data_IF_447000328729
#
_entry.id   IF_447000328729
#
_cell.length_a   1.000
_cell.length_b   1.000
_cell.length_c   1.000
_cell.angle_alpha   90.00
_cell.angle_beta   90.00
_cell.angle_gamma   90.00
#
_symmetry.space_group_name_H-M   'P 1'
#
loop_
_entity.id
_entity.type
_entity.pdbx_description
1 polymer ?
#
# COMPACT_ATOMS: atom_id res chain seq x y z
N UNK A 1 19.60 13.27 19.18
CA UNK A 1 18.39 12.32 19.17
C UNK A 1 17.16 12.81 18.26
N UNK A 2 16.14 12.23 17.49
CA UNK A 2 15.28 12.44 16.89
C UNK A 2 13.88 11.86 17.78
N UNK A 3 13.42 13.33 17.34
CA UNK A 3 12.07 12.91 18.01
C UNK A 3 10.87 12.02 17.38
N UNK A 4 10.32 11.63 18.41
CA UNK A 4 9.16 10.56 18.18
C UNK A 4 8.62 11.18 17.17
N UNK A 5 7.54 12.41 16.53
CA UNK A 5 7.39 12.38 15.87
C UNK A 5 8.25 12.88 14.53
N UNK A 6 9.44 12.82 14.74
CA UNK A 6 10.20 12.85 13.24
C UNK A 6 10.56 11.17 12.84
N UNK A 7 10.81 10.63 13.53
CA UNK A 7 10.88 8.74 13.43
C UNK A 7 9.89 8.72 13.14
N UNK A 8 8.48 8.96 13.43
CA UNK A 8 7.37 8.56 12.76
C UNK A 8 7.07 9.15 11.36
N UNK A 9 7.13 10.47 10.77
CA UNK A 9 7.49 10.86 9.55
C UNK A 9 8.51 10.19 8.61
N UNK A 10 9.51 9.82 9.01
CA UNK A 10 10.74 9.03 8.19
C UNK A 10 10.37 7.26 8.12
N UNK A 11 9.78 6.80 8.81
CA UNK A 11 9.37 5.62 9.22
C UNK A 11 8.30 5.46 7.59
N UNK A 12 7.06 6.71 7.76
CA UNK A 12 5.93 6.69 7.20
C UNK A 12 6.35 6.58 5.36
N UNK A 13 7.82 7.80 4.95
CA UNK A 13 8.02 7.85 3.73
C UNK A 13 8.70 6.16 3.51
N UNK A 14 9.57 5.81 4.47
CA UNK A 14 10.29 4.26 4.20
C UNK A 14 8.74 3.84 4.01
N UNK A 15 7.95 3.50 4.47
CA UNK A 15 7.05 2.31 4.45
C UNK A 15 6.53 2.67 3.26
N UNK A 16 6.15 3.70 2.73
CA UNK A 16 5.65 4.00 1.66
C UNK A 16 6.81 3.75 0.03
N UNK A 17 7.28 3.44 0.69
CA UNK A 17 8.50 2.99 -0.43
C UNK A 17 8.95 1.66 -0.52
N UNK A 18 8.71 0.66 0.93
CA UNK A 18 8.55 -0.56 0.83
C UNK A 18 7.21 -1.31 -0.04
N UNK A 19 6.11 -0.38 0.82
CA UNK A 19 4.95 -1.24 0.15
C UNK A 19 4.93 -1.10 -1.54
N UNK A 20 5.43 -0.06 -2.47
CA UNK A 20 5.38 0.49 -3.21
C UNK A 20 6.58 -0.55 -4.08
N UNK A 21 7.47 -0.85 -3.46
CA UNK A 21 8.74 -1.97 -4.19
C UNK A 21 8.20 -3.34 -3.84
N UNK A 22 7.34 -3.50 -3.10
CA UNK A 22 6.51 -5.25 -2.69
C UNK A 22 5.29 -5.19 -3.96
N UNK A 23 4.06 -4.32 -3.69
CA UNK A 23 3.37 -4.28 -5.03
C UNK A 23 3.50 -4.05 -6.33
N UNK A 24 4.65 -3.79 -7.10
CA UNK A 24 5.38 -3.57 -7.93
C UNK A 24 4.94 -4.81 -8.65
N UNK A 25 4.30 -4.93 -9.44
CA UNK A 25 4.02 -5.76 -10.68
C UNK A 25 2.71 -6.69 -10.21
N UNK A 26 2.44 -7.07 -9.04
CA UNK A 26 1.62 -7.74 -8.05
C UNK A 26 0.40 -7.20 -8.23
N UNK A 27 0.19 -5.58 -8.31
CA UNK A 27 -1.14 -5.06 -8.45
C UNK A 27 -1.42 -4.77 -10.00
N UNK A 28 -2.24 -5.16 -10.95
CA UNK A 28 -2.60 -4.53 -11.65
C UNK A 28 -3.05 -2.57 -11.67
N UNK A 29 -2.50 -2.14 -12.86
CA UNK A 29 -3.24 -0.88 -12.76
C UNK A 29 -4.72 -0.60 -13.34
N UNK A 30 -5.23 0.39 -12.61
CA UNK A 30 -6.58 0.99 -13.49
C UNK A 30 -6.46 1.14 -14.74
N UNK A 31 -7.15 1.09 -15.70
CA UNK A 31 -7.14 1.56 -17.10
C UNK A 31 -7.80 3.11 -16.85
N UNK A 32 -7.36 4.25 -17.58
CA UNK A 32 -7.67 5.28 -17.80
C UNK A 32 -8.05 5.37 -19.01
N UNK A 33 -9.47 6.00 -19.48
CA UNK A 33 -10.10 6.31 -20.81
C UNK A 33 -10.57 7.57 -21.05
N UNK A 34 -10.84 8.45 -21.93
CA UNK A 34 -11.26 8.93 -22.53
C UNK A 34 -12.84 8.70 -22.33
N UNK A 35 -13.91 9.88 -21.29
CA UNK A 35 -15.55 9.70 -21.48
C UNK A 35 -16.13 10.75 -21.44
N UNK A 36 -17.34 10.64 -22.58
CA UNK A 36 -17.87 12.04 -22.72
C UNK A 36 -16.64 13.37 -22.97
N UNK A 37 -17.36 13.91 -22.34
CA UNK A 37 -16.21 15.40 -22.17
C UNK A 37 -15.05 15.42 -20.86
N UNK A 38 -14.66 13.95 -20.37
CA UNK A 38 -13.33 14.07 -19.03
C UNK A 38 -13.03 12.66 -19.50
N UNK A 39 -12.71 11.87 -18.19
CA UNK A 39 -11.88 10.92 -18.24
C UNK A 39 -12.17 9.85 -16.89
N UNK A 40 -12.39 8.89 -17.43
CA UNK A 40 -12.45 8.06 -15.93
C UNK A 40 -11.70 6.83 -16.07
N UNK A 41 -11.55 6.10 -14.89
CA UNK A 41 -10.52 4.92 -14.79
C UNK A 41 -11.91 3.71 -14.87
N UNK A 42 -11.26 2.38 -15.16
CA UNK A 42 -11.98 1.54 -14.71
C UNK A 42 -10.82 0.19 -14.60
N UNK A 43 -11.57 -0.34 -13.73
CA UNK A 43 -10.82 -1.41 -13.18
C UNK A 43 -11.16 -2.92 -13.69
N UNK A 44 -9.55 -3.68 -14.35
CA UNK A 44 -9.85 -4.75 -15.18
C UNK A 44 -10.11 -5.83 -14.33
N UNK A 45 -9.73 -5.71 -13.40
CA UNK A 45 -10.18 -7.41 -12.36
C UNK A 45 -11.65 -7.52 -11.86
N UNK A 46 -12.34 -6.47 -11.74
CA UNK A 46 -14.15 -6.40 -11.53
C UNK A 46 -14.86 -5.61 -11.81
N UNK A 47 -14.25 -5.12 -12.68
CA UNK A 47 -15.34 -4.11 -14.08
C UNK A 47 -15.65 -3.03 -13.57
N UNK A 48 -15.32 -2.36 -11.90
CA UNK A 48 -15.67 -1.15 -11.59
C UNK A 48 -15.41 -0.10 -12.24
N UNK A 49 -16.09 0.86 -12.49
CA UNK A 49 -15.77 2.18 -13.52
C UNK A 49 -16.38 3.23 -12.26
N UNK A 50 -14.74 4.35 -12.20
CA UNK A 50 -14.96 5.88 -11.54
C UNK A 50 -15.84 6.74 -12.39
N UNK A 51 -16.38 7.63 -11.23
CA UNK A 51 -16.84 9.02 -12.48
C UNK A 51 -16.07 9.43 -12.95
N UNK A 52 -16.72 10.46 -14.20
CA UNK A 52 -16.42 11.23 -15.03
C UNK A 52 -15.04 12.08 -14.27
N UNK A 53 -14.24 12.58 -14.87
CA UNK A 53 -13.39 13.61 -13.84
C UNK A 53 -12.88 14.36 -15.18
N UNK A 54 -12.12 15.36 -14.88
CA UNK A 54 -12.04 16.84 -15.46
C UNK A 54 -10.42 16.32 -16.12
N UNK A 55 -9.49 15.67 -15.66
CA UNK A 55 -8.25 15.23 -15.68
C UNK A 55 -7.88 13.91 -15.60
N UNK A 56 -6.94 13.57 -15.93
CA UNK A 56 -5.78 11.72 -16.10
C UNK A 56 -5.35 11.64 -14.73
N UNK A 57 -5.13 12.77 -14.36
CA UNK A 57 -4.22 12.50 -12.98
C UNK A 57 -5.15 12.10 -12.11
N UNK A 58 -6.21 12.62 -11.77
CA UNK A 58 -7.23 12.17 -10.49
C UNK A 58 -8.30 11.35 -10.83
N UNK A 59 -8.08 10.84 -12.34
CA UNK A 59 -8.57 9.37 -12.85
C UNK A 59 -7.18 8.28 -11.98
N UNK A 60 -6.47 8.22 -12.80
CA UNK A 60 -5.40 7.78 -12.08
C UNK A 60 -4.83 6.88 -11.05
N UNK A 61 -5.35 8.49 -10.07
CA UNK A 61 -5.19 8.33 -8.21
C UNK A 61 -6.40 7.61 -7.83
N UNK A 62 -7.49 7.98 -8.29
CA UNK A 62 -8.90 7.06 -8.21
C UNK A 62 -8.99 5.78 -7.97
N UNK A 63 -8.50 5.21 -9.62
CA UNK A 63 -7.91 3.93 -9.90
C UNK A 63 -7.22 3.11 -8.86
N UNK A 64 -5.90 3.68 -8.79
CA UNK A 64 -4.96 3.30 -7.77
C UNK A 64 -5.51 2.60 -6.39
N UNK A 65 -5.92 3.93 -6.05
CA UNK A 65 -6.74 4.04 -4.64
C UNK A 65 -7.97 2.59 -4.77
N UNK A 66 -8.79 2.29 -5.95
CA UNK A 66 -9.70 1.24 -5.91
C UNK A 66 -8.51 -0.10 -6.19
N UNK A 67 -7.44 -0.25 -6.69
CA UNK A 67 -6.41 -0.92 -7.03
C UNK A 67 -6.13 -1.81 -5.81
N UNK A 68 -6.24 -0.68 -5.09
CA UNK A 68 -5.70 -1.26 -3.52
C UNK A 68 -6.40 -2.59 -2.82
N UNK A 69 -7.85 -2.60 -3.73
CA UNK A 69 -8.63 -3.31 -3.12
C UNK A 69 -8.75 -4.55 -2.95
N UNK A 70 -7.86 -4.89 -4.21
CA UNK A 70 -7.55 -6.17 -5.11
C UNK A 70 -6.21 -6.55 -4.55
N UNK A 71 -5.99 -6.33 -3.51
CA UNK A 71 -4.71 -7.03 -2.79
C UNK A 71 -5.28 -8.02 -2.20
N UNK A 72 -4.54 -9.28 -2.35
CA UNK A 72 -4.87 -10.61 -2.19
C UNK A 72 -4.78 -10.39 -0.49
N UNK A 73 -5.20 -11.40 0.59
CA UNK A 73 -5.08 -11.29 2.04
C UNK A 73 -3.41 -11.78 2.11
N UNK A 74 -3.13 -12.69 1.36
CA UNK A 74 -1.67 -13.47 1.18
C UNK A 74 -0.54 -11.79 1.25
N UNK A 75 -0.76 -11.39 0.67
CA UNK A 75 -0.12 -9.98 0.08
C UNK A 75 -0.06 -8.94 1.32
N UNK A 76 -1.68 -8.99 2.01
CA UNK A 76 -1.71 -7.80 2.86
C UNK A 76 -1.23 -8.65 4.40
N UNK A 77 -0.88 -9.60 4.43
CA UNK A 77 -0.35 -11.12 5.60
C UNK A 77 1.54 -10.54 5.10
N UNK A 78 1.69 -10.66 4.29
CA UNK A 78 3.39 -10.03 4.35
C UNK A 78 3.54 -9.00 3.87
N UNK A 79 2.65 -8.03 3.51
CA UNK A 79 2.78 -6.51 4.51
C UNK A 79 2.74 -6.05 5.38
N UNK A 80 2.09 -6.40 6.30
CA UNK A 80 2.10 -6.15 7.71
C UNK A 80 3.23 -6.72 8.43
N UNK A 81 3.84 -8.36 7.60
CA UNK A 81 4.77 -8.94 8.24
C UNK A 81 6.23 -7.96 7.85
N UNK A 82 6.20 -7.65 6.29
CA UNK A 82 7.25 -6.40 6.24
C UNK A 82 7.25 -5.13 6.89
N UNK A 83 6.35 -4.23 7.55
CA UNK A 83 6.24 -3.29 8.06
C UNK A 83 6.53 -3.46 9.30
N UNK A 84 5.95 -4.55 10.48
CA UNK A 84 6.73 -4.89 11.35
C UNK A 84 7.62 -5.50 11.88
N UNK A 85 8.31 -5.88 10.77
CA UNK A 85 9.69 -6.57 10.53
C UNK A 85 11.10 -5.56 10.59
N UNK A 86 10.35 -4.32 9.68
CA UNK A 86 11.40 -2.92 9.29
C UNK A 86 11.11 -1.53 9.85
N UNK A 87 9.54 -1.60 10.85
CA UNK A 87 9.51 -0.47 12.14
C UNK A 87 10.67 -0.24 12.96
N UNK A 88 10.58 0.77 13.15
CA UNK A 88 11.62 1.39 14.39
C UNK A 88 10.70 0.51 15.57
N UNK A 89 11.51 0.16 16.67
CA UNK A 89 11.44 -0.40 17.72
C UNK A 89 10.09 0.36 18.75
N UNK A 90 10.57 1.86 18.42
CA UNK A 90 9.73 2.75 19.00
C UNK A 90 8.52 3.02 18.71
N UNK A 91 8.05 2.81 17.28
CA UNK A 91 7.02 3.07 17.50
C UNK A 91 6.20 1.82 17.16
N UNK A 92 6.53 0.98 17.44
CA UNK A 92 5.77 -0.80 17.76
C UNK A 92 4.90 -0.73 18.61
N UNK A 93 3.67 -0.78 18.24
CA UNK A 93 3.00 -1.39 19.62
C UNK A 93 3.15 -2.42 20.36
N UNK A 94 2.28 -2.67 21.27
CA UNK A 94 3.11 -3.95 21.71
C UNK A 94 2.05 -5.33 20.90
N UNK A 95 1.36 -5.10 20.32
CA UNK A 95 0.93 -6.58 19.61
C UNK A 95 2.15 -6.48 18.46
N UNK A 96 2.34 -5.33 17.76
CA UNK A 96 3.27 -5.74 16.41
C UNK A 96 4.72 -5.95 16.82
N UNK A 97 5.35 -5.76 18.38
CA UNK A 97 6.28 -6.14 18.58
C UNK A 97 6.31 -8.14 18.88
N UNK A 98 5.20 -8.32 19.24
CA UNK A 98 4.99 -9.75 20.04
C UNK A 98 4.80 -10.66 18.00
N UNK A 99 4.13 -9.93 17.45
CA UNK A 99 4.51 -10.25 16.22
C UNK A 99 5.66 -10.52 15.40
N UNK A 100 6.20 -8.97 15.31
CA UNK A 100 7.60 -9.24 14.49
C UNK A 100 8.48 -10.06 15.53
N UNK A 101 8.37 -10.74 16.86
CA UNK A 101 9.21 -11.04 17.51
C UNK A 101 8.67 -13.04 17.32
N UNK A 102 7.64 -12.99 17.22
CA UNK A 102 7.03 -14.38 16.32
C UNK A 102 7.64 -14.80 15.08
N UNK A 103 7.57 -13.53 14.45
CA UNK A 103 8.26 -14.12 12.55
C UNK A 103 9.81 -14.37 12.47
N UNK A 104 10.64 -13.61 13.43
CA UNK A 104 12.19 -13.73 13.71
C UNK A 104 12.18 -15.35 14.36
N UNK A 105 11.69 -16.23 15.20
CA UNK A 105 11.66 -16.77 15.20
C UNK A 105 11.54 -18.40 14.26
N UNK A 106 10.46 -18.03 13.74
CA UNK A 106 10.06 -18.86 12.54
C UNK A 106 10.83 -18.47 11.15
N UNK A 107 11.48 -16.96 11.05
CA UNK A 107 13.01 -17.38 9.76
C UNK A 107 14.49 -17.65 10.42
N UNK A 108 14.10 -18.39 11.56
CA UNK A 108 15.51 -18.91 12.06
C UNK A 108 16.14 -20.32 12.21
N UNK A 109 15.24 -21.04 11.20
CA UNK A 109 15.11 -22.64 10.88
C UNK A 109 15.23 -22.83 9.60
#
# INVERSE_FOLDING_TARGET
MSTYGEQKKAWAREWARLRREYLDGKVLEAVVLPSGAGVRWECPVCGAVGTDVTNSRLATTAGRNHMQTHISDDDREALEALKVTHMPEALLTPYQRALRDQLKRQGSE
#
